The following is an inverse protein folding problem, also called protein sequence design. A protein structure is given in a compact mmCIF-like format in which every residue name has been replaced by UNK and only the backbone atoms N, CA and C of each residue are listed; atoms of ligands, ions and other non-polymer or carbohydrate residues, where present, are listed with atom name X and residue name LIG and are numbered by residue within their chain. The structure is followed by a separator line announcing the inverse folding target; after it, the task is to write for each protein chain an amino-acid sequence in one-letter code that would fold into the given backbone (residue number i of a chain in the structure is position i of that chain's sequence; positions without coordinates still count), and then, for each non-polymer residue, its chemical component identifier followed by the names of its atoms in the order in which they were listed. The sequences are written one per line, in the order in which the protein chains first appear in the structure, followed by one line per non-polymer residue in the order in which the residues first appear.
data_IF_962850770357
#
_entry.id   IF_962850770357
#
_cell.length_a   1.000
_cell.length_b   1.000
_cell.length_c   1.000
_cell.angle_alpha   90.00
_cell.angle_beta   90.00
_cell.angle_gamma   90.00
#
_symmetry.space_group_name_H-M   'P 1'
#
loop_
_entity.id
_entity.type
_entity.pdbx_description
1 polymer ?
#
# COMPACT_ATOMS: atom_id res chain seq x y z
N UNK A 1 -6.44 11.91 4.44
CA UNK A 1 -6.74 11.03 5.27
C UNK A 1 -5.54 10.04 5.46
N UNK A 2 -4.99 8.92 6.80
CA UNK A 2 -3.84 8.48 6.98
C UNK A 2 -4.16 6.92 7.01
N UNK A 3 -4.25 6.66 6.58
CA UNK A 3 -3.91 4.79 6.63
C UNK A 3 -3.24 4.06 7.73
N UNK A 4 -4.16 3.83 8.94
CA UNK A 4 -3.56 3.51 10.29
C UNK A 4 -3.72 1.74 10.09
N UNK A 5 -2.17 0.96 10.10
CA UNK A 5 -2.05 -0.61 10.53
C UNK A 5 -1.73 -0.82 11.69
N UNK A 6 -2.34 -1.61 12.17
CA UNK A 6 -1.65 -2.43 13.52
C UNK A 6 -0.01 -2.93 13.03
N UNK A 7 1.21 -2.96 13.30
CA UNK A 7 2.25 -3.50 12.84
C UNK A 7 2.57 -3.85 14.35
N UNK A 8 2.62 -5.30 14.84
CA UNK A 8 3.15 -5.80 15.85
C UNK A 8 2.34 -5.21 17.23
N UNK A 9 1.10 -4.62 17.20
CA UNK A 9 0.15 -4.44 18.16
C UNK A 9 0.05 -2.83 18.08
N UNK A 10 1.14 -1.87 18.54
CA UNK A 10 0.65 -0.15 17.56
C UNK A 10 0.12 -0.12 16.77
N UNK A 11 -1.10 1.01 16.70
CA UNK A 11 -1.43 1.27 15.64
C UNK A 11 0.19 2.31 14.65
N UNK A 12 0.40 1.91 13.50
CA UNK A 12 0.89 3.30 13.08
C UNK A 12 0.71 3.22 11.77
N UNK A 13 1.10 4.52 11.21
CA UNK A 13 0.07 5.55 10.50
C UNK A 13 1.28 4.67 8.99
N UNK A 14 0.63 4.19 7.96
CA UNK A 14 0.54 3.55 6.61
C UNK A 14 1.56 4.34 6.22
N UNK A 15 1.30 5.74 5.87
CA UNK A 15 1.62 6.71 5.25
C UNK A 15 1.02 8.41 5.93
N UNK A 16 2.45 9.09 5.68
CA UNK A 16 1.88 10.19 6.21
C UNK A 16 1.62 11.64 4.59
N UNK A 17 1.64 11.21 4.45
CA UNK A 17 1.01 12.37 3.10
C UNK A 17 -0.09 11.72 2.59
N UNK A 18 -0.87 12.85 2.60
CA UNK A 18 -2.45 12.86 2.00
C UNK A 18 -2.71 11.86 1.25
N UNK A 19 -3.61 10.59 1.20
CA UNK A 19 -3.73 9.93 -0.19
C UNK A 19 -5.02 10.71 -0.53
N UNK A 20 -4.83 11.20 -1.82
CA UNK A 20 -5.99 11.95 -3.11
C UNK A 20 -6.48 10.63 -3.11
N UNK A 21 -8.04 10.78 -3.29
CA UNK A 21 -8.87 9.78 -4.28
C UNK A 21 -8.11 8.96 -5.41
N UNK A 22 -7.60 9.36 -6.26
CA UNK A 22 -7.23 8.72 -7.55
C UNK A 22 -5.84 7.80 -7.10
N UNK A 23 -5.31 8.17 -5.50
CA UNK A 23 -4.51 7.07 -5.43
C UNK A 23 -4.67 5.68 -4.65
N UNK A 24 -6.07 6.21 -4.28
CA UNK A 24 -6.90 5.10 -3.12
C UNK A 24 -7.64 4.17 -4.32
N UNK A 25 -7.61 4.75 -5.45
CA UNK A 25 -8.67 3.87 -6.81
C UNK A 25 -7.71 3.08 -7.34
N UNK A 26 -5.99 3.51 -7.14
CA UNK A 26 -5.57 3.08 -7.92
C UNK A 26 -5.16 1.67 -6.57
N UNK A 27 -5.15 2.23 -5.55
CA UNK A 27 -4.65 1.07 -4.90
C UNK A 27 -5.76 -0.33 -4.90
N UNK A 28 -7.14 0.10 -4.68
CA UNK A 28 -8.12 -0.58 -4.89
C UNK A 28 -8.33 -1.11 -6.22
N UNK A 29 -7.63 -0.91 -7.01
CA UNK A 29 -8.15 -1.66 -8.44
C UNK A 29 -7.09 -2.56 -8.26
N UNK A 30 -5.71 -2.35 -7.91
CA UNK A 30 -4.61 -3.40 -8.19
C UNK A 30 -4.84 -4.16 -7.22
N UNK A 31 -5.13 -4.00 -5.38
CA UNK A 31 -5.63 -5.38 -4.72
C UNK A 31 -6.84 -6.23 -5.32
N UNK A 32 -8.32 -5.36 -6.21
CA UNK A 32 -8.80 -6.09 -7.24
C UNK A 32 -7.99 -7.43 -7.99
N UNK A 33 -7.02 -6.67 -8.58
CA UNK A 33 -6.58 -7.32 -10.12
C UNK A 33 -5.82 -8.58 -9.52
N UNK A 34 -5.41 -8.10 -7.88
CA UNK A 34 -4.51 -9.38 -7.18
C UNK A 34 -5.26 -11.01 -6.74
N UNK A 35 -6.77 -10.25 -6.01
CA UNK A 35 -7.59 -10.71 -5.86
C UNK A 35 -8.38 -12.12 -6.79
N UNK A 36 -8.48 -11.22 -7.59
CA UNK A 36 -9.28 -12.43 -8.99
C UNK A 36 -8.18 -13.12 -9.58
N UNK A 37 -6.59 -13.04 -8.84
CA UNK A 37 -5.60 -14.01 -9.73
C UNK A 37 -4.99 -13.62 -11.05
N UNK A 38 -5.14 -12.17 -11.49
CA UNK A 38 -4.55 -11.65 -12.37
C UNK A 38 -3.29 -11.22 -12.57
N UNK A 39 -2.68 -10.53 -11.08
CA UNK A 39 -1.55 -10.36 -10.76
C UNK A 39 -0.96 -10.26 -9.72
N UNK A 40 0.22 -10.40 -9.60
CA UNK A 40 1.11 -10.67 -7.73
C UNK A 40 1.20 -9.72 -7.47
N UNK A 41 1.26 -8.49 -8.90
CA UNK A 41 2.59 -7.21 -7.79
C UNK A 41 1.85 -6.42 -8.98
N UNK A 42 1.87 -4.74 -8.12
CA UNK A 42 1.28 -3.51 -9.02
C UNK A 42 1.75 -2.08 -8.30
N UNK A 43 2.56 -1.48 -8.83
CA UNK A 43 3.10 -0.26 -8.33
C UNK A 43 1.89 1.04 -8.61
N UNK A 44 1.61 1.90 -7.36
CA UNK A 44 0.94 3.07 -7.51
C UNK A 44 1.97 4.56 -7.36
N UNK A 45 1.88 5.42 -8.37
CA UNK A 45 3.11 6.61 -7.89
C UNK A 45 1.86 7.73 -6.95
N UNK A 46 2.66 8.39 -6.11
CA UNK A 46 2.08 9.37 -5.01
C UNK A 46 2.61 10.62 -5.44
N UNK A 47 1.83 11.09 -6.21
CA UNK A 47 2.36 12.64 -7.61
C UNK A 47 2.74 13.40 -6.77
N UNK A 48 2.77 13.62 -5.48
CA UNK A 48 2.62 14.36 -4.34
C UNK A 48 3.55 14.84 -4.05
N UNK A 49 4.79 13.24 -3.69
CA UNK A 49 6.05 13.15 -3.09
C UNK A 49 7.13 12.43 -3.46
N UNK A 50 7.11 12.83 -5.00
CA UNK A 50 8.21 12.03 -5.48
C UNK A 50 8.48 10.38 -4.86
N UNK A 51 7.54 9.36 -4.39
CA UNK A 51 7.86 8.51 -3.45
C UNK A 51 6.79 7.34 -4.81
N UNK A 52 7.07 6.26 -4.77
CA UNK A 52 6.25 4.91 -5.68
C UNK A 52 6.26 3.83 -4.11
N UNK A 53 4.95 3.27 -4.31
CA UNK A 53 4.60 1.83 -4.10
C UNK A 53 4.38 1.24 -4.36
N UNK A 54 4.86 0.20 -4.45
CA UNK A 54 4.86 -1.44 -4.88
C UNK A 54 4.44 -2.28 -3.96
N UNK A 55 2.73 -2.37 -4.41
CA UNK A 55 2.47 -3.61 -3.70
C UNK A 55 2.34 -4.82 -4.51
N UNK A 56 3.11 -6.40 -3.58
CA UNK A 56 3.25 -7.33 -3.98
C UNK A 56 2.62 -8.37 -2.96
N UNK A 57 2.15 -9.49 -3.48
CA UNK A 57 1.51 -9.92 -2.98
C UNK A 57 1.62 -11.99 -2.84
N UNK A 58 2.14 -12.21 -1.93
CA UNK A 58 2.65 -13.60 -2.18
C UNK A 58 1.40 -14.74 -0.72
N UNK A 59 1.59 -15.47 -1.16
CA UNK A 59 0.35 -17.06 0.01
C UNK A 59 -0.42 -15.81 1.23
N UNK A 60 -1.26 -15.10 1.02
CA UNK A 60 -2.08 -14.58 1.78
C UNK A 60 -0.78 -12.89 2.44
N UNK A 61 0.03 -13.20 2.19
CA UNK A 61 1.08 -11.37 2.33
C UNK A 61 0.84 -10.98 1.67
N UNK A 62 0.60 -9.04 2.20
CA UNK A 62 1.33 -7.97 1.21
C UNK A 62 2.27 -7.32 1.74
N UNK A 63 3.38 -7.31 1.08
CA UNK A 63 4.50 -6.50 1.44
C UNK A 63 4.01 -5.33 0.56
N UNK A 64 4.32 -4.17 0.87
CA UNK A 64 4.45 -2.61 0.40
C UNK A 64 5.60 -1.97 0.71
N UNK A 65 6.44 -2.31 -0.82
CA UNK A 65 7.65 -1.67 -0.91
C UNK A 65 7.24 0.08 -1.33
N UNK A 66 8.32 1.16 -0.48
CA UNK A 66 7.97 2.58 -0.67
C UNK A 66 9.29 2.89 -1.19
N UNK A 67 9.33 3.54 -2.64
CA UNK A 67 10.97 4.15 -2.74
C UNK A 67 10.83 5.29 -3.29
N UNK A 68 11.95 6.14 -3.45
CA UNK A 68 11.61 7.61 -3.55
C UNK A 68 11.96 7.39 -5.88
N UNK A 69 11.00 7.69 -6.14
CA UNK A 69 11.06 7.96 -7.52
C UNK A 69 11.95 8.14 -8.17
N UNK A 70 12.80 9.18 -8.32
CA UNK A 70 14.22 9.76 -8.35
C UNK A 70 15.28 8.75 -8.43
N UNK A 71 15.04 8.02 -7.54
CA UNK A 71 16.79 7.06 -7.56
C UNK A 71 16.54 5.66 -7.41
N UNK A 72 15.34 5.52 -6.80
CA UNK A 72 14.74 4.26 -7.00
C UNK A 72 15.53 3.63 -4.87
N UNK A 73 15.80 4.48 -4.58
CA UNK A 73 16.26 4.02 -3.29
C UNK A 73 14.87 3.56 -1.93
N UNK A 74 15.01 2.49 -1.58
CA UNK A 74 13.92 1.84 -0.53
C UNK A 74 13.92 2.83 0.31
N UNK A 75 12.78 3.49 0.58
CA UNK A 75 12.44 4.18 2.02
C UNK A 75 12.09 3.47 3.26
N UNK A 76 11.14 2.40 2.63
CA UNK A 76 10.36 1.66 3.61
C UNK A 76 9.81 -0.16 2.99
N UNK A 77 10.28 -1.10 3.84
CA UNK A 77 9.63 -2.28 3.58
C UNK A 77 8.61 -2.91 4.57
N UNK A 78 7.30 -2.50 4.18
CA UNK A 78 6.13 -2.96 5.31
C UNK A 78 5.29 -4.50 4.71
N UNK A 79 5.41 -5.03 5.81
CA UNK A 79 4.52 -6.61 5.76
C UNK A 79 3.78 -6.79 6.38
N UNK A 80 2.23 -7.35 5.82
CA UNK A 80 1.40 -7.35 6.98
C UNK A 80 0.74 -8.32 6.08
N UNK A 81 -0.66 -8.95 6.68
CA UNK A 81 -1.70 -9.81 5.97
C UNK A 81 -2.67 -8.75 5.08
N UNK A 82 -2.60 -9.34 3.83
CA UNK A 82 -3.64 -9.33 2.94
C UNK A 82 -5.08 -8.20 3.19
N UNK A 83 -5.68 -9.36 4.48
CA UNK A 83 -7.13 -8.89 5.03
C UNK A 83 -6.60 -8.17 5.90
N UNK A 84 -5.92 -8.33 6.97
CA UNK A 84 -5.74 -6.82 7.82
C UNK A 84 -5.54 -5.50 7.10
N UNK A 85 -4.77 -5.71 5.94
CA UNK A 85 -4.62 -4.50 5.19
C UNK A 85 -5.76 -3.90 4.48
N UNK A 86 -6.74 -4.53 3.95
CA UNK A 86 -7.73 -4.45 2.91
C UNK A 86 -8.89 -3.70 4.73
N UNK A 87 -9.03 -4.24 5.36
CA UNK A 87 -9.97 -3.80 6.63
C UNK A 87 -9.26 -2.95 7.19
N UNK A 88 -8.07 -2.26 7.10
CA UNK A 88 -8.03 -1.00 7.44
C UNK A 88 -7.84 -0.25 6.56
N UNK A 89 -7.70 -0.13 5.29
CA UNK A 89 -7.93 0.64 4.17
C UNK A 89 -9.87 0.88 3.87
N UNK A 90 -10.28 0.02 4.11
CA UNK A 90 -12.09 -0.04 4.25
C UNK A 90 -12.58 0.93 5.62
N UNK A 91 -11.71 0.85 6.88
CA UNK A 91 -11.76 1.64 7.72
C UNK A 91 -10.74 2.99 7.83
N UNK A 92 -10.56 3.53 6.60
CA UNK A 92 -9.92 4.99 6.76
C UNK A 92 -11.19 5.65 6.00
N UNK A 93 -11.83 6.09 7.38
CA UNK A 93 -12.91 7.18 7.13
C UNK A 93 -12.62 8.76 6.95
#
# INVERSE_FOLDING_TARGET
MNILITKNGPLQEFCASTFNAAILVGIAKGLIEIYAGNKTKFTVEIYESTHESTFTYFQKLLIVTSYEAHNGETLEVLKCRSDEFVEALCSAR
#
